data_IF_090334099874
#
_entry.id   IF_090334099874
#
_cell.length_a   1.000
_cell.length_b   1.000
_cell.length_c   1.000
_cell.angle_alpha   90.00
_cell.angle_beta   90.00
_cell.angle_gamma   90.00
#
_symmetry.space_group_name_H-M   'P 1'
#
loop_
_entity.id
_entity.type
_entity.pdbx_description
1 polymer ?
#
# COMPACT_ATOMS: atom_id res chain seq x y z
N UNK A 1 4.21 16.02 35.63
CA UNK A 1 3.08 15.99 34.90
C UNK A 1 3.14 15.43 33.57
N UNK A 2 3.24 14.32 32.86
CA UNK A 2 3.78 13.88 31.98
C UNK A 2 2.38 13.82 31.18
N UNK A 3 2.44 14.87 30.04
CA UNK A 3 1.22 14.35 28.45
C UNK A 3 1.57 12.95 28.30
N UNK A 4 1.15 12.11 28.27
CA UNK A 4 1.00 11.00 27.28
C UNK A 4 0.42 10.97 26.20
N UNK A 5 1.46 11.08 24.99
CA UNK A 5 0.37 11.75 23.71
C UNK A 5 -0.48 10.10 23.31
N UNK A 6 -1.56 10.83 23.48
CA UNK A 6 -3.07 9.76 23.06
C UNK A 6 -3.06 9.66 21.24
N UNK A 7 -2.12 8.80 20.93
CA UNK A 7 -1.90 8.54 19.64
C UNK A 7 -2.84 7.46 19.17
N UNK A 8 -4.00 8.01 18.73
CA UNK A 8 -5.39 7.22 18.31
C UNK A 8 -4.99 6.12 16.86
N UNK A 9 -4.90 4.75 17.01
CA UNK A 9 -4.39 3.63 16.22
C UNK A 9 -5.77 3.64 15.89
N UNK A 10 -5.75 3.22 14.30
CA UNK A 10 -7.21 2.79 14.09
C UNK A 10 -7.04 1.84 13.19
N UNK A 11 -7.08 0.51 13.48
CA UNK A 11 -6.70 -0.62 12.68
C UNK A 11 -8.21 -1.29 11.59
N UNK A 12 -7.84 -1.06 10.56
CA UNK A 12 -8.96 -1.61 9.80
C UNK A 12 -8.19 -3.46 9.15
N UNK A 13 -9.20 -4.21 8.97
CA UNK A 13 -8.87 -5.53 8.34
C UNK A 13 -10.31 -5.57 7.36
N UNK A 14 -9.78 -6.08 6.27
CA UNK A 14 -10.14 -6.10 4.70
C UNK A 14 -9.88 -7.19 4.25
N UNK A 15 -10.66 -8.82 3.77
CA UNK A 15 -10.17 -9.39 3.42
C UNK A 15 -11.01 -9.33 1.79
N UNK A 16 -9.81 -9.28 0.79
CA UNK A 16 -10.31 -9.46 -0.84
C UNK A 16 -10.11 -10.68 -1.47
N UNK A 17 -10.88 -11.39 -2.64
CA UNK A 17 -10.44 -12.65 -3.38
C UNK A 17 -10.01 -11.52 -4.59
N UNK A 18 -8.44 -11.64 -4.88
CA UNK A 18 -7.57 -10.90 -5.61
C UNK A 18 -7.38 -11.78 -6.72
N UNK A 19 -8.24 -12.01 -8.10
CA UNK A 19 -7.34 -12.90 -8.89
C UNK A 19 -6.05 -12.50 -9.69
N UNK A 20 -5.32 -13.33 -10.31
CA UNK A 20 -3.90 -12.70 -10.81
C UNK A 20 -4.20 -11.95 -12.04
N UNK A 21 -3.56 -10.87 -12.10
CA UNK A 21 -3.39 -9.74 -12.76
C UNK A 21 -4.47 -8.81 -12.61
N UNK A 22 -5.35 -8.84 -11.72
CA UNK A 22 -6.25 -7.86 -10.56
C UNK A 22 -5.54 -6.63 -9.86
N UNK A 23 -5.16 -5.39 -9.56
CA UNK A 23 -4.83 -4.63 -8.75
C UNK A 23 -6.16 -4.12 -8.13
N UNK A 24 -5.77 -4.11 -7.11
CA UNK A 24 -7.08 -3.79 -6.22
C UNK A 24 -6.82 -2.47 -4.96
N UNK A 25 -6.99 -1.25 -5.15
CA UNK A 25 -7.02 -0.35 -4.91
C UNK A 25 -7.26 0.03 -3.09
N UNK A 26 -6.91 0.98 -2.20
CA UNK A 26 -7.39 1.28 -0.91
C UNK A 26 -7.16 2.89 -1.02
N UNK A 27 -7.88 3.19 -0.30
CA UNK A 27 -7.92 5.13 0.07
C UNK A 27 -7.59 5.52 1.33
N UNK A 28 -7.09 6.16 1.73
CA UNK A 28 -6.30 6.37 3.07
C UNK A 28 -6.88 7.74 3.33
N UNK A 29 -7.39 8.31 4.46
CA UNK A 29 -6.95 10.12 4.59
C UNK A 29 -6.03 9.67 5.93
N UNK A 30 -4.71 10.71 5.79
CA UNK A 30 -3.68 10.67 6.66
C UNK A 30 -3.35 12.07 6.76
N UNK A 31 -2.95 12.37 8.13
CA UNK A 31 -2.41 14.04 8.40
C UNK A 31 -1.02 13.62 8.49
N UNK A 32 -0.11 14.81 8.63
CA UNK A 32 1.19 15.38 8.41
C UNK A 32 1.28 14.21 10.21
N UNK A 33 2.36 13.74 10.34
CA UNK A 33 3.34 12.72 11.70
C UNK A 33 2.68 12.01 11.85
N UNK A 34 1.42 11.48 11.03
CA UNK A 34 0.79 10.24 11.77
C UNK A 34 1.52 8.55 10.47
N UNK A 35 1.59 7.68 11.29
CA UNK A 35 2.34 6.42 10.75
C UNK A 35 1.19 5.79 10.00
N UNK A 36 1.59 5.20 9.30
CA UNK A 36 0.78 3.78 8.76
C UNK A 36 1.31 2.41 8.53
N UNK A 37 1.06 1.31 8.89
CA UNK A 37 1.27 0.54 8.68
C UNK A 37 0.24 -0.55 7.96
N UNK A 38 0.98 -0.77 6.98
CA UNK A 38 0.33 -1.95 5.94
C UNK A 38 0.68 -3.49 6.14
N UNK A 39 0.10 -4.43 6.63
CA UNK A 39 0.53 -5.87 6.61
C UNK A 39 -0.06 -6.72 5.61
N UNK A 40 0.21 -7.56 5.17
CA UNK A 40 -1.07 -8.61 4.06
C UNK A 40 -0.23 -9.88 3.98
N UNK A 41 -1.32 -10.59 4.32
CA UNK A 41 -0.67 -11.94 4.52
C UNK A 41 -2.18 -12.43 3.37
N UNK A 42 -2.16 -13.76 2.86
CA UNK A 42 -2.51 -14.63 1.89
C UNK A 42 -2.88 -16.16 1.99
N UNK A 43 -3.87 -16.39 1.77
CA UNK A 43 -4.05 -18.13 2.17
C UNK A 43 -3.26 -19.01 0.85
N UNK A 44 -3.54 -18.44 -0.59
CA UNK A 44 -3.41 -19.49 -1.19
C UNK A 44 -2.13 -18.98 -2.27
N UNK A 45 -0.91 -19.50 -2.64
CA UNK A 45 0.13 -19.16 -3.77
C UNK A 45 0.04 -17.85 -4.86
N UNK A 46 0.84 -17.05 -4.56
CA UNK A 46 0.78 -15.92 -5.31
C UNK A 46 1.72 -14.67 -5.05
N UNK A 47 2.44 -14.42 -5.62
CA UNK A 47 3.60 -13.01 -5.29
C UNK A 47 2.37 -11.82 -4.85
N UNK A 48 2.05 -10.93 -3.92
CA UNK A 48 1.28 -9.62 -3.90
C UNK A 48 2.75 -9.16 -3.83
N UNK A 49 2.56 -7.46 -4.54
CA UNK A 49 3.16 -6.54 -4.59
C UNK A 49 2.24 -5.39 -3.98
N UNK A 50 3.08 -4.61 -3.22
CA UNK A 50 2.73 -3.69 -2.03
C UNK A 50 2.87 -2.25 -2.61
N UNK A 51 2.24 -1.19 -3.24
CA UNK A 51 2.56 0.08 -3.55
C UNK A 51 1.89 0.99 -2.56
N UNK A 52 2.66 2.37 -2.04
CA UNK A 52 2.21 3.24 -1.62
C UNK A 52 1.95 4.43 -2.15
N UNK A 53 1.47 5.26 -2.81
CA UNK A 53 1.30 6.43 -3.37
C UNK A 53 0.92 7.82 -2.71
N UNK A 54 1.69 8.81 -2.92
CA UNK A 54 1.17 9.62 -2.14
C UNK A 54 0.28 10.54 -3.25
N UNK A 55 -0.15 9.95 -4.77
CA UNK A 55 -1.03 10.63 -5.55
C UNK A 55 -1.52 9.63 -6.60
N UNK A 56 -2.66 9.91 -6.88
CA UNK A 56 -3.78 8.84 -7.94
C UNK A 56 -2.79 7.83 -8.75
N UNK A 57 -2.30 7.11 -9.08
CA UNK A 57 -1.70 6.74 -9.93
C UNK A 57 -2.36 7.02 -11.23
N UNK A 58 -2.03 7.56 -11.95
CA UNK A 58 -2.64 7.35 -13.92
C UNK A 58 -2.53 6.39 -14.84
N UNK A 59 -1.62 5.44 -15.04
CA UNK A 59 -1.24 4.54 -15.16
C UNK A 59 -1.50 3.32 -14.27
N UNK A 60 -1.39 2.37 -15.47
CA UNK A 60 -1.78 0.75 -14.40
C UNK A 60 -0.57 0.05 -14.04
N UNK A 61 0.80 0.49 -14.54
CA UNK A 61 1.83 0.09 -14.51
C UNK A 61 2.20 -1.15 -14.23
N UNK A 62 0.88 -2.46 -14.85
CA UNK A 62 1.22 -4.08 -15.11
C UNK A 62 1.42 -3.73 -16.48
N UNK A 63 2.42 -4.00 -17.17
CA UNK A 63 2.50 -4.75 -18.33
C UNK A 63 1.79 -6.08 -19.06
N UNK A 64 1.44 -6.18 -20.48
CA UNK A 64 0.52 -7.32 -21.05
C UNK A 64 1.09 -8.29 -20.58
N UNK A 65 2.21 -8.53 -20.37
CA UNK A 65 3.00 -10.33 -20.03
C UNK A 65 2.53 -10.33 -18.25
N UNK A 66 2.08 -9.33 -17.84
CA UNK A 66 1.61 -9.36 -15.93
C UNK A 66 2.62 -9.38 -15.08
N UNK A 67 4.02 -8.87 -16.09
CA UNK A 67 5.29 -7.84 -15.52
C UNK A 67 5.13 -6.53 -14.93
N UNK A 68 5.87 -6.19 -13.96
CA UNK A 68 5.81 -4.78 -13.75
C UNK A 68 6.61 -4.03 -14.26
N UNK A 69 5.59 -2.76 -14.90
CA UNK A 69 6.67 -1.46 -15.12
C UNK A 69 7.26 -0.94 -14.39
N UNK A 70 8.88 -1.12 -14.48
CA UNK A 70 9.61 -0.22 -13.73
C UNK A 70 9.66 1.01 -13.39
N UNK A 71 8.95 2.06 -14.25
CA UNK A 71 8.70 3.36 -13.51
C UNK A 71 7.84 3.21 -12.06
N UNK A 72 6.65 2.18 -11.77
CA UNK A 72 6.01 2.13 -10.69
C UNK A 72 7.01 2.59 -9.52
N UNK A 73 8.05 2.17 -9.66
CA UNK A 73 9.42 2.19 -8.25
C UNK A 73 9.54 3.75 -8.05
N UNK A 74 9.45 4.20 -9.38
CA UNK A 74 9.95 6.10 -9.29
C UNK A 74 8.80 6.86 -8.72
N UNK A 75 7.74 6.33 -8.92
CA UNK A 75 6.33 7.21 -8.45
C UNK A 75 5.98 6.76 -7.31
N UNK A 76 6.05 5.26 -6.87
CA UNK A 76 5.60 5.00 -5.17
C UNK A 76 6.75 5.77 -4.19
N UNK A 77 5.76 6.53 -2.97
CA UNK A 77 6.49 6.60 -1.90
C UNK A 77 7.29 5.21 -1.06
N UNK A 78 6.62 4.42 -1.43
CA UNK A 78 7.22 3.29 -0.55
C UNK A 78 6.52 1.66 -1.40
N UNK A 79 7.32 0.98 -1.01
CA UNK A 79 6.98 -0.61 -1.97
C UNK A 79 7.14 -1.79 -0.92
N UNK A 80 6.61 -3.25 -1.19
CA UNK A 80 7.20 -4.41 -0.63
C UNK A 80 6.78 -5.54 -1.93
N UNK A 81 7.81 -6.10 -2.13
CA UNK A 81 7.79 -7.67 -3.71
C UNK A 81 8.14 -8.80 -2.65
N UNK A 82 7.43 -8.55 -1.16
CA UNK A 82 8.14 -10.05 -0.35
C UNK A 82 6.62 -10.87 -0.30
N UNK A 83 6.89 -12.02 -0.17
CA UNK A 83 5.60 -12.89 -0.14
C UNK A 83 4.39 -12.53 0.57
N UNK A 84 4.90 -11.36 2.22
CA UNK A 84 4.24 -11.22 2.88
C UNK A 84 4.26 -9.56 2.89
N UNK A 85 4.15 -8.86 2.10
CA UNK A 85 4.43 -7.42 2.14
C UNK A 85 4.11 -6.62 3.27
N UNK A 86 5.12 -6.24 3.10
CA UNK A 86 5.05 -4.83 4.71
C UNK A 86 5.17 -3.43 4.55
N UNK A 87 4.51 -2.32 4.51
CA UNK A 87 4.70 -0.91 4.48
C UNK A 87 4.96 -0.63 6.02
N UNK A 88 5.66 -0.19 6.13
CA UNK A 88 5.76 1.34 7.43
C UNK A 88 6.46 2.43 6.90
N UNK A 89 5.40 3.57 7.09
CA UNK A 89 5.92 4.91 6.69
C UNK A 89 5.28 6.07 7.11
N UNK A 90 6.01 6.54 7.56
CA UNK A 90 5.51 8.31 8.22
C UNK A 90 4.95 9.08 7.39
N UNK A 91 3.64 9.70 7.70
CA UNK A 91 3.29 10.65 6.34
C UNK A 91 3.66 12.29 6.62
N UNK A 92 4.25 12.55 5.33
CA UNK A 92 5.21 14.12 5.13
C UNK A 92 4.26 15.04 5.03
N UNK A 93 2.94 14.57 4.67
CA UNK A 93 1.88 15.60 4.21
C UNK A 93 0.14 15.22 4.28
N UNK A 94 -0.57 15.86 4.84
CA UNK A 94 -1.77 16.08 4.96
C UNK A 94 -2.39 15.92 3.91
N UNK A 95 -3.22 14.37 3.09
CA UNK A 95 -4.02 14.09 1.90
C UNK A 95 -4.42 12.60 2.27
N UNK A 96 -4.90 12.32 1.17
CA UNK A 96 -5.43 10.87 0.56
C UNK A 96 -4.08 10.21 0.18
N UNK A 97 -3.87 9.33 0.75
CA UNK A 97 -2.77 8.06 -0.15
C UNK A 97 -3.72 6.54 -0.55
N UNK A 98 -2.74 6.45 -1.73
CA UNK A 98 -3.26 5.31 -2.44
C UNK A 98 -2.53 4.27 -2.49
N UNK A 99 -2.98 2.79 -1.87
CA UNK A 99 -2.73 1.68 -1.87
C UNK A 99 -3.42 1.04 -3.08
N UNK A 100 -1.93 0.41 -3.41
CA UNK A 100 -2.34 -0.81 -4.72
C UNK A 100 -1.28 -1.98 -4.06
N UNK A 101 -2.52 -3.36 -4.56
CA UNK A 101 -1.78 -4.39 -4.37
C UNK A 101 -1.94 -5.27 -5.89
N UNK A 102 -0.87 -6.19 -6.06
CA UNK A 102 -0.93 -6.54 -7.60
C UNK A 102 -0.38 -7.91 -7.41
N UNK A 103 -1.45 -9.13 -7.82
CA UNK A 103 -0.93 -10.15 -7.88
C UNK A 103 -0.31 -10.56 -8.74
N UNK A 104 0.98 -11.01 -9.00
CA UNK A 104 1.66 -11.50 -10.12
C UNK A 104 2.14 -13.03 -10.23
#
# INVERSE_FOLDING_TARGET
>A
MALIPIASIFGFEYIDNINDGISVYFLVDLEEGENIEINITHTEQGNFTLFLFGSRPTESYVNVDKTLNPSIFQVALNYSIDDNPYINYTVLESKIYYIELILI
#
